data_IF_272381660630
#
_entry.id   IF_272381660630
#
_cell.length_a   1.000
_cell.length_b   1.000
_cell.length_c   1.000
_cell.angle_alpha   90.00
_cell.angle_beta   90.00
_cell.angle_gamma   90.00
#
_symmetry.space_group_name_H-M   'P 1'
#
loop_
_entity.id
_entity.type
_entity.pdbx_description
1 polymer ?
#
# COMPACT_ATOMS: atom_id res chain seq x y z
N UNK A 1 -11.51 3.76 -8.28
CA UNK A 1 -10.38 3.36 -8.05
C UNK A 1 -10.10 2.31 -6.78
N UNK A 2 -9.46 1.42 -6.92
CA UNK A 2 -9.36 0.61 -5.76
C UNK A 2 -8.34 1.02 -4.73
N UNK A 3 -8.07 0.54 -3.34
CA UNK A 3 -6.51 0.86 -2.70
C UNK A 3 -6.06 -0.38 -3.17
N UNK A 4 -4.09 -0.11 -3.94
CA UNK A 4 -3.30 -0.89 -4.32
C UNK A 4 -3.25 -2.76 -3.25
N UNK A 5 -2.85 -1.91 -1.81
CA UNK A 5 -2.96 -3.06 -0.77
C UNK A 5 -3.96 -3.93 -0.70
N UNK A 6 -5.37 -4.02 -0.96
CA UNK A 6 -6.51 -4.28 -1.09
C UNK A 6 -6.22 -5.33 -2.30
N UNK A 7 -6.19 -4.69 -3.66
CA UNK A 7 -6.21 -5.33 -4.61
C UNK A 7 -4.76 -6.28 -4.48
N UNK A 8 -3.82 -6.24 -4.05
CA UNK A 8 -2.91 -7.00 -3.93
C UNK A 8 -3.05 -7.98 -2.62
N UNK A 9 -4.31 -8.12 -1.57
CA UNK A 9 -4.12 -8.74 -0.47
C UNK A 9 -5.72 -8.40 0.07
N UNK A 10 -6.76 -8.93 -0.60
CA UNK A 10 -8.45 -8.16 -0.06
C UNK A 10 -8.43 -8.59 0.86
N UNK A 11 -8.33 -10.19 1.80
CA UNK A 11 -8.38 -10.58 2.87
C UNK A 11 -7.50 -10.06 4.14
N UNK A 12 -6.17 -9.35 4.02
CA UNK A 12 -5.33 -8.50 4.90
C UNK A 12 -5.99 -7.16 5.24
N UNK A 13 -6.59 -6.76 4.15
CA UNK A 13 -6.55 -5.08 3.64
C UNK A 13 -7.64 -5.06 3.59
N UNK A 14 -9.07 -5.97 3.90
CA UNK A 14 -10.88 -5.95 3.61
C UNK A 14 -11.10 -4.34 4.12
N UNK A 15 -10.41 -3.67 5.25
CA UNK A 15 -11.07 -2.51 5.28
C UNK A 15 -11.25 -1.80 4.59
N UNK A 16 -10.15 -1.66 3.62
CA UNK A 16 -9.95 -0.67 2.47
C UNK A 16 -10.71 -0.37 1.05
N UNK A 17 -11.66 -1.87 1.24
CA UNK A 17 -12.79 -2.65 0.14
C UNK A 17 -13.84 -1.37 0.07
N UNK A 18 -14.07 -0.89 1.24
CA UNK A 18 -15.21 0.06 1.32
C UNK A 18 -14.99 1.71 0.81
N UNK A 19 -13.87 1.92 0.45
CA UNK A 19 -13.15 3.32 0.54
C UNK A 19 -14.04 3.90 -0.99
N UNK A 20 -13.86 5.44 -1.60
CA UNK A 20 -14.67 5.32 -2.36
C UNK A 20 -13.48 6.33 -2.69
N UNK A 21 -12.25 5.88 -3.59
CA UNK A 21 -11.34 6.37 -3.96
C UNK A 21 -11.35 6.67 -5.28
N UNK A 22 -11.70 8.25 -5.86
CA UNK A 22 -12.41 8.53 -7.46
C UNK A 22 -10.98 8.77 -8.02
N UNK A 23 -9.81 9.42 -7.80
CA UNK A 23 -8.72 9.30 -8.31
C UNK A 23 -7.52 9.06 -7.36
N UNK A 24 -6.38 9.09 -8.18
CA UNK A 24 -5.06 8.97 -7.83
C UNK A 24 -4.28 9.34 -6.48
N UNK A 25 -4.95 10.80 -6.43
CA UNK A 25 -4.35 12.02 -5.27
C UNK A 25 -5.06 11.20 -4.05
N UNK A 26 -6.42 11.03 -4.00
CA UNK A 26 -6.98 10.25 -2.86
C UNK A 26 -6.53 9.09 -2.32
N UNK A 27 -6.41 8.31 -3.68
CA UNK A 27 -5.20 6.98 -3.44
C UNK A 27 -4.27 7.22 -2.10
N UNK A 28 -3.51 8.21 -2.95
CA UNK A 28 -1.88 8.98 -2.29
C UNK A 28 -2.03 9.18 -0.92
N UNK A 29 -3.47 9.76 -0.76
CA UNK A 29 -3.44 10.18 1.10
C UNK A 29 -4.05 9.27 1.67
N UNK A 30 -5.00 7.92 1.17
CA UNK A 30 -5.61 6.68 2.06
C UNK A 30 -4.24 6.31 2.21
N UNK A 31 -3.50 5.72 1.01
CA UNK A 31 -2.17 5.12 1.12
C UNK A 31 -1.08 5.91 2.35
N UNK A 32 -0.73 6.95 2.45
CA UNK A 32 -0.04 7.76 3.37
C UNK A 32 -0.31 7.59 4.81
N UNK A 33 -1.71 7.25 4.79
CA UNK A 33 -2.48 7.83 6.29
C UNK A 33 -2.81 6.16 6.83
N UNK A 34 -3.19 4.46 5.87
CA UNK A 34 -3.36 3.93 6.39
C UNK A 34 -2.24 2.48 5.99
N UNK A 35 -1.07 2.79 4.93
CA UNK A 35 -0.33 1.80 4.60
C UNK A 35 0.76 2.44 4.92
N UNK A 36 1.28 3.50 5.87
CA UNK A 36 2.84 3.77 6.20
C UNK A 36 2.78 4.33 7.19
N UNK A 37 4.17 4.07 8.35
CA UNK A 37 4.07 4.42 9.19
C UNK A 37 5.54 4.92 9.41
N UNK A 38 5.82 5.74 10.06
CA UNK A 38 6.88 6.76 10.16
C UNK A 38 8.02 6.55 10.84
N UNK A 39 7.94 5.57 11.39
CA UNK A 39 8.88 4.81 12.74
C UNK A 39 8.56 3.05 12.84
N UNK A 40 8.84 2.36 11.28
CA UNK A 40 9.11 0.74 11.62
C UNK A 40 10.29 0.51 10.77
N UNK A 41 10.90 -0.85 11.22
CA UNK A 41 11.67 -1.85 10.94
C UNK A 41 11.52 -1.87 9.47
N UNK A 42 12.13 -1.92 8.13
CA UNK A 42 12.72 -2.54 7.23
C UNK A 42 13.02 -4.29 7.13
N UNK A 43 13.89 -3.90 8.61
CA UNK A 43 14.21 -5.65 8.62
C UNK A 43 13.07 -6.60 8.83
N UNK A 44 12.47 -6.28 10.57
CA UNK A 44 11.20 -7.34 10.96
C UNK A 44 10.41 -6.24 10.82
N UNK A 45 9.68 -5.25 10.04
CA UNK A 45 8.27 -4.63 9.90
C UNK A 45 7.41 -4.53 11.46
N UNK A 46 8.10 -4.52 12.61
CA UNK A 46 7.86 -3.37 13.95
C UNK A 46 7.63 -2.55 13.90
N UNK A 47 6.87 -2.15 14.03
CA UNK A 47 6.37 -0.77 14.07
C UNK A 47 6.40 0.24 16.20
N UNK A 48 6.95 1.56 15.98
CA UNK A 48 7.58 2.11 17.46
C UNK A 48 6.58 3.24 17.52
N UNK A 49 6.22 3.44 18.95
CA UNK A 49 5.54 4.67 18.91
C UNK A 49 6.27 5.90 18.96
N UNK A 50 7.33 5.98 19.09
CA UNK A 50 8.45 7.14 18.82
C UNK A 50 9.63 6.64 18.02
N UNK A 51 10.49 8.07 17.69
CA UNK A 51 11.37 8.13 16.93
C UNK A 51 12.57 7.55 17.84
N UNK A 52 12.75 7.85 19.21
CA UNK A 52 13.78 7.38 19.89
C UNK A 52 13.78 5.98 20.17
N UNK A 53 12.90 5.09 19.97
CA UNK A 53 12.71 3.32 20.11
C UNK A 53 13.22 2.96 18.84
N UNK A 54 12.33 3.20 17.93
CA UNK A 54 12.60 3.01 16.85
C UNK A 54 14.45 3.18 15.84
N UNK A 55 14.98 4.35 16.38
CA UNK A 55 16.58 4.50 16.57
C UNK A 55 17.17 3.40 17.32
N UNK A 56 16.62 3.63 18.77
CA UNK A 56 17.29 2.50 19.69
C UNK A 56 17.28 0.92 19.23
N UNK A 57 16.20 0.46 18.04
CA UNK A 57 15.94 -0.92 17.92
C UNK A 57 17.02 -1.05 16.62
N UNK A 58 17.16 -0.25 15.83
CA UNK A 58 18.28 0.12 14.74
C UNK A 58 19.43 -0.19 14.96
N UNK A 59 19.39 0.60 16.19
CA UNK A 59 21.44 0.94 16.46
C UNK A 59 21.75 -0.57 17.13
N UNK A 60 20.49 -1.30 18.39
CA UNK A 60 21.07 -2.61 18.75
C UNK A 60 21.08 -3.29 17.63
N UNK A 61 19.96 -3.22 16.58
CA UNK A 61 20.54 -4.53 15.71
C UNK A 61 19.69 -5.94 16.24
N UNK A 62 18.67 -5.31 16.85
CA UNK A 62 17.92 -6.18 17.91
C UNK A 62 17.16 -7.03 17.18
N UNK A 63 17.45 -7.38 15.86
CA UNK A 63 16.14 -7.86 15.42
C UNK A 63 16.40 -8.65 13.92
N UNK A 64 15.95 -9.70 13.55
CA UNK A 64 15.98 -10.21 12.01
C UNK A 64 15.07 -9.99 11.24
N UNK A 65 15.96 -10.30 10.00
CA UNK A 65 15.22 -9.85 8.82
C UNK A 65 14.04 -11.38 8.76
N UNK A 66 12.74 -10.64 8.43
CA UNK A 66 11.41 -11.60 8.09
C UNK A 66 11.07 -10.94 6.71
N UNK A 67 10.38 -11.76 6.49
CA UNK A 67 9.42 -11.65 4.60
C UNK A 67 8.67 -10.28 4.40
N UNK A 68 8.64 -9.47 3.72
CA UNK A 68 7.72 -8.38 3.65
C UNK A 68 6.49 -8.95 3.81
N UNK A 69 6.13 -8.41 4.77
CA UNK A 69 4.22 -8.61 5.35
C UNK A 69 3.47 -7.48 4.66
N UNK A 70 3.89 -6.92 3.33
CA UNK A 70 3.23 -5.89 2.71
C UNK A 70 1.80 -5.11 3.24
N UNK A 71 2.88 -4.47 4.89
CA UNK A 71 1.05 -4.25 5.41
C UNK A 71 1.46 -2.70 4.99
N UNK A 72 2.74 -2.12 5.05
CA UNK A 72 3.02 -0.81 4.94
C UNK A 72 3.86 -0.59 3.77
N UNK A 73 4.02 0.86 3.22
CA UNK A 73 4.76 0.84 1.99
C UNK A 73 6.46 1.78 2.73
N UNK A 74 7.44 0.72 2.21
CA UNK A 74 8.77 1.65 2.39
C UNK A 74 8.69 3.02 2.51
N UNK A 75 9.52 3.41 3.25
CA UNK A 75 9.94 5.23 3.49
C UNK A 75 10.58 5.49 1.78
N UNK A 76 11.32 4.79 1.22
CA UNK A 76 11.47 5.12 -0.02
C UNK A 76 10.20 4.93 -1.14
N UNK A 77 9.60 4.54 -1.23
CA UNK A 77 7.96 4.28 -1.93
C UNK A 77 7.50 5.58 -1.32
N UNK A 78 7.23 5.49 0.10
CA UNK A 78 6.65 6.90 0.64
C UNK A 78 7.34 8.18 -0.10
N UNK A 79 8.37 8.22 0.22
CA UNK A 79 9.40 9.99 -0.59
C UNK A 79 8.93 10.00 -2.19
N UNK A 80 9.11 8.82 -2.85
CA UNK A 80 8.52 8.75 -4.45
C UNK A 80 6.95 8.85 -4.87
N UNK A 81 6.51 8.62 -3.99
CA UNK A 81 4.91 8.78 -3.91
C UNK A 81 4.95 10.12 -4.02
N UNK A 82 5.21 10.84 -2.71
CA UNK A 82 4.99 12.37 -2.56
C UNK A 82 5.51 12.83 -3.89
N UNK A 83 6.84 12.82 -4.64
CA UNK A 83 7.21 13.42 -5.87
C UNK A 83 6.38 13.03 -6.61
N UNK A 84 6.51 12.25 -7.50
CA UNK A 84 5.88 11.62 -8.07
C UNK A 84 4.33 12.77 -8.68
N UNK A 85 4.93 13.65 -9.99
CA UNK A 85 3.79 14.32 -10.64
C UNK A 85 3.73 13.60 -12.17
N UNK A 86 2.66 12.61 -12.08
CA UNK A 86 1.79 12.26 -13.36
C UNK A 86 1.18 12.79 -14.13
N UNK A 87 1.47 13.93 -14.23
CA UNK A 87 -0.02 15.20 -14.72
C UNK A 87 -0.43 14.75 -16.15
N UNK A 88 0.26 14.52 -17.16
CA UNK A 88 -0.16 13.79 -18.55
C UNK A 88 -0.61 12.22 -18.09
N UNK A 89 -0.87 11.48 -17.69
CA UNK A 89 -1.55 10.00 -17.38
C UNK A 89 -3.47 10.10 -17.34
N UNK A 90 -3.89 9.50 -18.06
CA UNK A 90 -4.96 8.58 -17.53
C UNK A 90 -5.06 8.35 -15.76
N UNK A 91 -5.73 8.05 -15.18
CA UNK A 91 -5.87 7.83 -13.69
C UNK A 91 -6.01 6.41 -13.65
N UNK A 92 -6.20 5.87 -14.96
CA UNK A 92 -5.55 4.38 -14.91
C UNK A 92 -4.61 4.37 -15.16
N UNK A 93 -3.93 4.97 -15.99
CA UNK A 93 -1.72 4.79 -15.90
C UNK A 93 -1.39 5.40 -15.06
N UNK A 94 -1.98 6.29 -13.89
CA UNK A 94 -1.65 6.48 -13.06
C UNK A 94 -1.25 5.46 -11.45
N UNK A 95 -2.50 4.94 -11.59
CA UNK A 95 -2.89 3.55 -10.92
C UNK A 95 -2.18 2.66 -11.07
N UNK A 96 -2.01 2.01 -12.17
CA UNK A 96 -1.14 1.32 -12.28
C UNK A 96 0.36 1.19 -12.35
N UNK A 97 0.73 2.50 -12.65
CA UNK A 97 2.26 3.08 -12.45
C UNK A 97 2.55 3.44 -10.75
N UNK A 98 1.63 3.37 -10.06
CA UNK A 98 1.30 3.49 -8.37
C UNK A 98 1.44 2.16 -8.19
N UNK A 99 0.97 1.23 -8.72
CA UNK A 99 0.92 -0.58 -8.55
C UNK A 99 2.58 -1.02 -8.53
N UNK A 100 3.35 -0.75 -9.98
CA UNK A 100 4.45 -1.54 -10.30
C UNK A 100 5.52 -0.45 -9.00
N UNK A 101 5.06 0.78 -8.55
CA UNK A 101 6.16 1.24 -7.39
C UNK A 101 5.55 0.37 -6.13
N UNK A 102 4.66 0.09 -6.08
CA UNK A 102 4.58 -0.69 -4.62
C UNK A 102 4.89 -1.79 -4.79
N UNK A 103 4.99 -2.85 -5.49
CA UNK A 103 4.83 -4.35 -5.82
C UNK A 103 5.60 -4.72 -7.34
N UNK A 104 7.03 -3.95 -7.25
CA UNK A 104 7.52 -4.17 -8.15
C UNK A 104 7.87 -5.94 -8.92
N UNK A 105 7.53 -6.54 -7.92
CA UNK A 105 7.83 -8.36 -8.20
C UNK A 105 6.18 -8.95 -8.77
N UNK A 106 5.43 -8.05 -8.79
CA UNK A 106 4.49 -8.94 -8.53
C UNK A 106 3.28 -8.19 -10.23
N UNK A 107 2.51 -8.87 -10.87
CA UNK A 107 1.69 -8.84 -11.66
C UNK A 107 0.62 -7.55 -10.94
N UNK A 108 0.36 -6.71 -12.25
CA UNK A 108 -0.84 -5.77 -12.25
C UNK A 108 -1.57 -7.03 -12.07
N UNK A 109 -3.15 -6.50 -11.19
CA UNK A 109 -4.49 -6.74 -11.47
C UNK A 109 -4.94 -6.49 -13.04
N UNK A 110 -5.76 -7.06 -13.31
CA UNK A 110 -6.80 -6.93 -14.53
C UNK A 110 -7.40 -5.70 -14.71
N UNK A 111 -7.88 -5.19 -13.57
CA UNK A 111 -8.72 -3.79 -13.57
C UNK A 111 -8.15 -2.87 -12.06
N UNK A 112 -8.10 -1.61 -12.15
CA UNK A 112 -8.19 -0.49 -10.88
C UNK A 112 -9.29 -0.35 -10.38
N UNK A 113 -10.43 -1.29 -10.95
CA UNK A 113 -11.66 -0.52 -9.67
C UNK A 113 -12.46 -1.67 -9.01
N UNK A 114 -13.10 -1.52 -8.11
CA UNK A 114 -14.00 -2.19 -7.37
C UNK A 114 -15.18 -2.19 -8.40
N UNK A 115 -15.86 -3.69 -8.04
CA UNK A 115 -16.85 -3.59 -8.83
C UNK A 115 -18.22 -2.93 -7.56
N UNK A 116 -18.69 -1.68 -8.01
CA UNK A 116 -19.48 -1.35 -7.33
C UNK A 116 -20.85 -2.39 -6.51
N UNK A 117 -20.96 -2.91 -8.18
CA UNK A 117 -22.53 -3.67 -8.22
C UNK A 117 -21.96 -4.97 -6.80
N UNK A 118 -21.16 -5.19 -6.14
CA UNK A 118 -20.94 -6.34 -5.37
C UNK A 118 -20.89 -5.72 -4.24
N UNK A 119 -21.20 -6.74 -3.16
CA UNK A 119 -20.69 -6.26 -1.79
C UNK A 119 -19.03 -6.81 -1.67
N UNK A 120 -18.48 -5.80 -0.55
CA UNK A 120 -17.34 -6.10 -0.05
C UNK A 120 -16.65 -7.34 -0.21
N UNK A 121 -17.48 -8.12 0.52
CA UNK A 121 -17.20 -9.60 0.56
C UNK A 121 -16.62 -10.46 -0.64
N UNK A 122 -18.50 -10.48 -1.56
CA UNK A 122 -17.96 -10.44 -2.65
C UNK A 122 -16.43 -10.49 -3.95
N UNK A 123 -16.64 -8.99 -4.00
CA UNK A 123 -15.60 -8.38 -4.14
C UNK A 123 -13.82 -8.97 -3.85
N UNK A 124 -13.70 -8.79 -2.73
CA UNK A 124 -12.59 -9.88 -1.94
C UNK A 124 -12.61 -11.31 -2.38
N UNK A 125 -13.48 -11.97 -2.71
CA UNK A 125 -13.56 -13.34 -3.29
C UNK A 125 -13.50 -13.42 -4.82
N UNK A 126 -13.78 -12.66 -5.96
CA UNK A 126 -13.18 -12.78 -7.11
C UNK A 126 -12.04 -12.13 -7.32
N UNK A 127 -11.10 -11.40 -6.37
CA UNK A 127 -9.85 -10.59 -6.39
C UNK A 127 -9.01 -11.59 -5.40
N UNK A 128 -9.13 -13.00 -5.47
CA UNK A 128 -8.33 -14.01 -4.46
C UNK A 128 -8.31 -15.39 -5.38
N UNK A 129 -9.05 -15.65 -5.97
CA UNK A 129 -9.39 -16.58 -7.11
C UNK A 129 -8.39 -16.44 -8.62
#
# INVERSE_FOLDING_TARGET
>A
LACHYWKFNPIVHKDCAKLNLQDVSRIKQHLKRNHYHDYYCDDCWETFPTQNKYRQHRDHRSCHRQADQHRFMTHQQSNQLSKSSRRYLSETEKWFAVWDMLFPDHRQPESPDIDSTLSAELNSFREFV
#
